data_IF_461763968724
#
_entry.id   IF_461763968724
#
_cell.length_a   1.000
_cell.length_b   1.000
_cell.length_c   1.000
_cell.angle_alpha   90.00
_cell.angle_beta   90.00
_cell.angle_gamma   90.00
#
_symmetry.space_group_name_H-M   'P 1'
#
loop_
_entity.id
_entity.type
_entity.pdbx_description
1 polymer ?
#
# COMPACT_ATOMS: atom_id res chain seq x y z
N UNK A 1 -28.08 -9.15 6.55
CA UNK A 1 -27.07 -8.76 5.71
C UNK A 1 -27.32 -7.88 4.98
N UNK A 2 -26.13 -7.04 4.81
CA UNK A 2 -26.39 -5.18 4.18
C UNK A 2 -26.70 -5.56 2.46
N UNK A 3 -26.91 -5.35 2.55
CA UNK A 3 -27.60 -5.43 0.77
C UNK A 3 -26.72 -4.47 0.19
N UNK A 4 -26.04 -3.56 0.24
CA UNK A 4 -25.09 -2.29 -0.33
C UNK A 4 -23.96 -3.07 0.05
N UNK A 5 -23.30 -4.09 0.60
CA UNK A 5 -22.21 -4.92 0.87
C UNK A 5 -21.91 -5.61 -0.46
N UNK A 6 -23.46 -6.70 -0.29
CA UNK A 6 -23.65 -7.57 -1.59
C UNK A 6 -23.43 -6.88 -3.09
N UNK A 7 -23.83 -6.26 -3.30
CA UNK A 7 -23.95 -5.50 -4.57
C UNK A 7 -22.94 -5.07 -5.00
N UNK A 8 -21.89 -4.38 -3.47
CA UNK A 8 -20.24 -3.96 -4.05
C UNK A 8 -19.29 -5.33 -4.18
N UNK A 9 -19.28 -6.38 -3.81
CA UNK A 9 -19.48 -7.68 -3.94
C UNK A 9 -19.14 -8.06 -5.68
N UNK A 10 -20.77 -7.70 -6.00
CA UNK A 10 -21.17 -8.71 -7.40
C UNK A 10 -20.12 -7.65 -8.11
N UNK A 11 -20.43 -6.04 -8.23
CA UNK A 11 -19.29 -5.16 -8.82
C UNK A 11 -18.39 -5.46 -9.07
N UNK A 12 -17.16 -5.77 -7.87
CA UNK A 12 -16.00 -6.54 -7.80
C UNK A 12 -15.39 -7.71 -8.82
N UNK A 13 -16.39 -8.53 -8.34
CA UNK A 13 -16.57 -9.73 -9.48
C UNK A 13 -16.61 -9.41 -10.97
N UNK A 14 -18.02 -8.74 -11.14
CA UNK A 14 -17.84 -8.08 -12.34
C UNK A 14 -16.43 -7.49 -13.31
N UNK A 15 -16.26 -6.53 -12.74
CA UNK A 15 -14.85 -5.82 -12.76
C UNK A 15 -13.78 -6.92 -13.02
N UNK A 16 -13.55 -7.45 -12.04
CA UNK A 16 -12.20 -8.90 -11.99
C UNK A 16 -12.09 -9.10 -13.29
N UNK A 17 -13.75 -9.97 -13.58
CA UNK A 17 -13.68 -10.88 -14.59
C UNK A 17 -12.95 -10.43 -15.81
N UNK A 18 -13.26 -8.82 -16.23
CA UNK A 18 -13.25 -8.07 -17.46
C UNK A 18 -11.80 -7.64 -17.20
N UNK A 19 -11.00 -7.92 -16.73
CA UNK A 19 -9.48 -7.89 -16.53
C UNK A 19 -8.68 -8.50 -17.42
N UNK A 20 -8.08 -8.16 -18.42
CA UNK A 20 -6.72 -9.03 -18.80
C UNK A 20 -5.56 -8.43 -18.83
N UNK A 21 -5.19 -7.56 -17.46
CA UNK A 21 -3.64 -7.11 -17.90
C UNK A 21 -3.23 -7.93 -16.30
N UNK A 22 -2.50 -8.63 -16.83
CA UNK A 22 -1.49 -9.24 -15.69
C UNK A 22 -0.76 -8.66 -14.88
N UNK A 23 -0.20 -7.45 -14.93
CA UNK A 23 0.43 -7.08 -13.99
C UNK A 23 -0.45 -6.67 -13.05
N UNK A 24 -1.83 -5.99 -13.59
CA UNK A 24 -2.71 -5.57 -12.13
C UNK A 24 -2.95 -6.66 -11.61
N UNK A 25 -3.72 -7.81 -12.06
CA UNK A 25 -4.16 -9.03 -11.70
C UNK A 25 -3.36 -9.39 -10.39
N UNK A 26 -1.80 -9.67 -10.72
CA UNK A 26 -0.65 -10.14 -9.70
C UNK A 26 -0.69 -9.24 -8.84
N UNK A 27 -0.78 -8.02 -8.74
CA UNK A 27 -0.83 -6.69 -7.52
C UNK A 27 -2.13 -7.27 -7.21
N UNK A 28 -3.37 -7.62 -7.46
CA UNK A 28 -4.40 -7.73 -6.71
C UNK A 28 -4.18 -9.14 -5.38
N UNK A 29 -3.21 -9.83 -5.93
CA UNK A 29 -3.11 -11.11 -5.79
C UNK A 29 -2.31 -11.27 -4.38
N UNK A 30 -1.45 -10.16 -4.77
CA UNK A 30 -0.66 -9.89 -3.60
C UNK A 30 -0.80 -9.58 -2.69
N UNK A 31 -1.92 -8.24 -2.89
CA UNK A 31 -2.34 -7.55 -1.70
C UNK A 31 -3.69 -8.04 -0.96
N UNK A 32 -4.21 -9.50 -1.75
CA UNK A 32 -5.36 -10.17 -1.05
C UNK A 32 -4.27 -11.23 -0.39
N UNK A 33 -3.17 -11.74 -0.53
CA UNK A 33 -2.10 -12.40 0.57
C UNK A 33 -1.65 -11.78 1.67
N UNK A 34 -1.62 -10.12 1.44
CA UNK A 34 -0.80 -9.36 2.55
C UNK A 34 -2.11 -8.96 3.57
N UNK A 35 -3.32 -9.09 2.97
CA UNK A 35 -4.71 -8.87 4.33
C UNK A 35 -4.28 -10.39 5.18
N UNK A 36 -4.40 -11.72 4.54
CA UNK A 36 -3.85 -12.84 5.28
C UNK A 36 -3.05 -12.71 6.34
N UNK A 37 -2.05 -11.39 6.81
CA UNK A 37 -1.24 -11.42 7.61
C UNK A 37 -0.60 -10.19 7.72
N UNK A 38 -1.22 -9.85 8.81
CA UNK A 38 -0.85 -8.29 9.50
C UNK A 38 1.04 -8.30 8.83
N UNK A 39 1.20 -7.23 7.94
CA UNK A 39 2.78 -7.30 7.39
C UNK A 39 3.35 -6.66 8.46
N UNK A 40 3.18 -6.13 9.80
CA UNK A 40 3.87 -5.95 10.98
C UNK A 40 4.54 -6.67 11.50
N UNK A 41 4.02 -7.70 11.58
CA UNK A 41 4.47 -8.95 12.18
C UNK A 41 5.52 -9.75 11.49
N UNK A 42 5.71 -9.42 10.22
CA UNK A 42 6.31 -10.14 9.48
C UNK A 42 7.86 -9.19 9.10
N UNK A 43 8.32 -8.16 9.74
CA UNK A 43 8.80 -7.41 10.26
C UNK A 43 9.83 -7.69 10.76
N UNK A 44 11.22 -7.07 11.01
CA UNK A 44 11.94 -7.14 12.27
C UNK A 44 12.04 -6.25 13.08
N UNK A 45 12.80 -6.53 14.66
CA UNK A 45 12.57 -5.07 15.54
C UNK A 45 13.25 -4.11 14.74
N UNK A 46 14.50 -4.18 13.55
CA UNK A 46 15.41 -3.18 13.68
C UNK A 46 14.66 -2.28 12.53
N UNK A 47 13.68 -2.74 11.73
CA UNK A 47 12.43 -2.17 10.70
C UNK A 47 11.16 -1.00 11.96
N UNK A 48 11.20 -2.09 12.65
CA UNK A 48 9.77 -1.32 13.39
C UNK A 48 10.93 -0.44 14.39
N UNK A 49 11.67 -0.60 14.99
CA UNK A 49 12.70 0.71 15.48
C UNK A 49 12.70 2.03 14.23
N UNK A 50 12.77 1.31 13.34
CA UNK A 50 13.39 2.64 12.38
C UNK A 50 12.03 3.57 11.62
N UNK A 51 10.82 2.40 11.62
CA UNK A 51 9.71 3.04 11.57
C UNK A 51 8.90 4.00 12.73
N UNK A 52 9.17 3.62 13.75
CA UNK A 52 8.89 4.47 14.57
C UNK A 52 9.76 5.67 15.06
N UNK A 53 11.27 5.65 14.69
CA UNK A 53 11.68 6.98 14.25
C UNK A 53 11.39 7.92 13.47
N UNK A 54 10.98 7.45 12.48
CA UNK A 54 10.23 8.06 11.42
C UNK A 54 8.78 8.78 11.52
N UNK A 55 8.22 7.72 12.37
CA UNK A 55 6.66 8.76 12.76
C UNK A 55 7.19 9.85 13.69
N UNK A 56 8.59 9.34 14.82
CA UNK A 56 8.35 10.53 15.98
C UNK A 56 9.06 12.23 14.91
N UNK A 57 9.67 11.69 13.70
CA UNK A 57 10.52 12.38 12.81
C UNK A 57 9.63 13.61 12.53
N UNK A 58 8.33 12.56 11.97
CA UNK A 58 7.06 13.63 11.57
C UNK A 58 6.35 14.18 12.18
N UNK A 59 6.09 14.01 13.75
CA UNK A 59 5.57 14.44 14.90
C UNK A 59 6.07 16.57 15.07
N UNK A 60 7.44 15.65 15.72
CA UNK A 60 8.22 16.82 15.32
C UNK A 60 8.72 17.99 14.09
N UNK A 61 7.96 18.02 13.40
CA UNK A 61 8.08 18.08 11.88
C UNK A 61 8.91 18.22 10.73
N UNK A 62 9.65 17.37 11.21
CA UNK A 62 11.43 16.78 10.61
C UNK A 62 11.11 16.60 9.20
N UNK A 63 9.95 16.79 8.68
CA UNK A 63 9.78 16.51 6.95
C UNK A 63 10.02 17.15 6.02
N UNK A 64 10.57 16.40 4.46
CA UNK A 64 11.41 17.46 3.64
C UNK A 64 9.63 17.73 2.76
N UNK A 65 9.87 18.67 1.89
CA UNK A 65 8.57 18.59 1.01
C UNK A 65 9.25 17.65 -0.09
N UNK A 66 8.05 17.35 -1.00
CA UNK A 66 8.21 16.61 -1.60
C UNK A 66 9.15 16.83 -2.91
N UNK A 67 9.26 17.77 -2.91
CA UNK A 67 10.29 19.34 -3.81
C UNK A 67 12.12 18.76 -3.60
N UNK A 68 12.31 18.77 -2.16
CA UNK A 68 12.91 18.35 -2.37
C UNK A 68 13.79 16.82 -2.47
N UNK A 69 12.79 16.24 -2.12
CA UNK A 69 13.14 14.67 -2.65
C UNK A 69 12.86 14.71 -4.02
N UNK A 70 12.48 15.25 -4.67
CA UNK A 70 12.37 15.13 -6.21
C UNK A 70 14.02 15.62 -6.88
N UNK A 71 14.35 16.16 -6.09
CA UNK A 71 15.67 16.85 -6.98
C UNK A 71 16.94 15.63 -6.81
N UNK A 72 16.54 14.80 -5.78
CA UNK A 72 17.73 13.84 -6.09
C UNK A 72 17.41 12.53 -7.31
N UNK A 73 16.27 11.95 -7.86
CA UNK A 73 15.79 11.28 -8.41
C UNK A 73 15.27 11.76 -9.83
N UNK A 74 15.48 13.34 -10.43
CA UNK A 74 14.47 13.84 -11.32
C UNK A 74 15.62 13.78 -12.27
N UNK A 75 16.96 13.45 -12.42
CA UNK A 75 17.77 12.87 -13.56
C UNK A 75 17.24 11.38 -13.96
N UNK A 76 16.37 10.87 -13.97
CA UNK A 76 16.33 9.77 -13.91
C UNK A 76 14.38 9.61 -14.97
N UNK A 77 13.92 10.74 -14.54
CA UNK A 77 12.89 11.06 -15.22
C UNK A 77 12.58 11.40 -16.32
#
# INVERSE_FOLDING_TARGET
MDVELQNKKIELIQWLSTLEDTFLIDKLMKFREEEKSDWWNSISEAEKSSIQRGVEDADKGKLKPHSEARKIYEKWL
#
